data_IF_153054380561
#
_entry.id   IF_153054380561
#
_cell.length_a   1.000
_cell.length_b   1.000
_cell.length_c   1.000
_cell.angle_alpha   90.00
_cell.angle_beta   90.00
_cell.angle_gamma   90.00
#
_symmetry.space_group_name_H-M   'P 1'
#
loop_
_entity.id
_entity.type
_entity.pdbx_description
1 polymer ?
#
# COMPACT_ATOMS: atom_id res chain seq x y z
N UNK A 1 -15.21 33.52 -4.56
CA UNK A 1 -16.27 32.55 -3.64
C UNK A 1 -15.35 31.53 -4.02
N UNK A 2 -15.15 30.49 -4.96
CA UNK A 2 -14.87 29.58 -4.72
C UNK A 2 -13.53 28.55 -4.22
N UNK A 3 -12.75 29.48 -3.99
CA UNK A 3 -11.49 29.55 -3.67
C UNK A 3 -11.67 29.37 -2.17
N UNK A 4 -12.38 30.71 -1.34
CA UNK A 4 -12.75 30.48 0.46
C UNK A 4 -12.96 29.63 0.83
N UNK A 5 -14.19 28.56 0.35
CA UNK A 5 -14.72 27.69 0.60
C UNK A 5 -13.73 26.48 0.86
N UNK A 6 -12.65 26.15 -0.35
CA UNK A 6 -11.81 25.52 -0.25
C UNK A 6 -11.07 25.28 0.66
N UNK A 7 -10.49 26.38 1.03
CA UNK A 7 -8.85 26.75 1.78
C UNK A 7 -9.63 26.54 3.66
N UNK A 8 -11.26 27.14 3.93
CA UNK A 8 -11.86 26.69 4.85
C UNK A 8 -12.43 25.52 5.21
N UNK A 9 -12.56 24.65 4.27
CA UNK A 9 -12.54 23.14 4.67
C UNK A 9 -11.39 22.15 4.58
N UNK A 10 -9.86 22.96 4.49
CA UNK A 10 -9.00 22.07 4.70
C UNK A 10 -8.46 22.45 6.21
N UNK A 11 -8.84 23.78 6.54
CA UNK A 11 -8.38 24.00 7.90
C UNK A 11 -9.35 24.03 8.52
N UNK A 12 -10.59 23.27 8.68
CA UNK A 12 -11.44 22.48 9.69
C UNK A 12 -11.44 20.83 9.52
N UNK A 13 -11.17 20.55 8.53
CA UNK A 13 -10.26 19.41 8.64
C UNK A 13 -9.23 18.94 9.76
N UNK A 14 -7.94 20.16 9.31
CA UNK A 14 -7.25 19.99 10.03
C UNK A 14 -7.10 20.04 11.25
N UNK A 15 -8.03 21.05 11.57
CA UNK A 15 -8.11 21.14 13.27
C UNK A 15 -8.58 19.94 13.75
N UNK A 16 -9.74 19.46 13.20
CA UNK A 16 -10.61 18.32 14.09
C UNK A 16 -9.54 16.94 13.81
N UNK A 17 -8.67 16.99 12.81
CA UNK A 17 -7.42 15.72 13.17
C UNK A 17 -6.44 16.32 13.85
N UNK A 18 -5.85 17.14 14.21
CA UNK A 18 -5.06 18.03 15.60
C UNK A 18 -6.08 17.63 17.09
N UNK A 19 -7.78 18.21 17.40
CA UNK A 19 -8.31 17.88 17.97
C UNK A 19 -8.21 16.34 18.56
N UNK A 20 -8.69 15.40 17.26
CA UNK A 20 -8.96 14.05 17.66
C UNK A 20 -7.56 13.71 18.38
N UNK A 21 -6.47 13.80 17.52
CA UNK A 21 -4.68 13.19 18.15
C UNK A 21 -5.09 14.23 19.51
N UNK A 22 -5.13 15.34 19.74
CA UNK A 22 -4.96 16.08 21.74
C UNK A 22 -6.18 14.56 22.55
N UNK A 23 -7.19 14.77 22.01
CA UNK A 23 -8.55 14.29 22.81
C UNK A 23 -7.67 12.18 23.15
N UNK A 24 -7.04 12.04 21.73
CA UNK A 24 -6.33 10.65 22.09
C UNK A 24 -5.47 10.75 23.25
N UNK A 25 -4.54 11.63 22.85
CA UNK A 25 -2.82 12.01 24.18
C UNK A 25 -3.43 11.99 25.36
N UNK A 26 -4.86 12.76 25.48
CA UNK A 26 -5.29 13.37 27.14
C UNK A 26 -6.49 12.46 27.48
N UNK A 27 -6.73 11.12 26.62
CA UNK A 27 -6.99 9.84 27.06
C UNK A 27 -5.95 8.94 27.44
N UNK A 28 -5.38 8.71 26.82
CA UNK A 28 -3.99 7.98 27.50
C UNK A 28 -3.32 7.75 28.92
N UNK A 29 -3.29 8.69 29.40
CA UNK A 29 -2.87 8.39 31.10
C UNK A 29 -3.68 8.39 31.94
N UNK A 30 -5.04 8.13 31.69
CA UNK A 30 -6.30 7.69 32.47
C UNK A 30 -6.58 6.04 32.37
N UNK A 31 -6.37 5.33 31.15
CA UNK A 31 -6.65 4.08 30.88
C UNK A 31 -5.50 2.72 31.24
N UNK A 32 -4.30 3.76 31.35
CA UNK A 32 -3.01 2.96 31.81
C UNK A 32 -3.50 2.62 33.70
N UNK A 33 -3.41 3.34 34.36
CA UNK A 33 -3.57 2.72 36.00
C UNK A 33 -5.03 1.88 35.99
N UNK A 34 -6.36 2.34 35.82
CA UNK A 34 -7.45 1.14 35.76
C UNK A 34 -6.89 0.11 35.13
N UNK A 35 -5.99 -0.32 34.20
CA UNK A 35 -5.74 -1.37 33.63
C UNK A 35 -4.84 -1.78 34.68
N UNK A 36 -4.05 -1.18 35.51
CA UNK A 36 -2.97 -2.08 36.52
C UNK A 36 -4.19 -1.86 37.80
N UNK A 37 -4.55 -1.33 38.29
CA UNK A 37 -5.56 -1.65 39.70
C UNK A 37 -6.67 -2.60 39.79
N UNK A 38 -6.71 -2.79 38.07
CA UNK A 38 -7.79 -4.14 38.17
C UNK A 38 -6.97 -5.70 37.93
N UNK A 39 -5.89 -5.61 37.31
CA UNK A 39 -4.40 -6.22 37.62
C UNK A 39 -4.00 -7.10 39.01
N UNK A 40 -3.88 -6.50 39.80
CA UNK A 40 -3.71 -6.47 40.87
C UNK A 40 -4.77 -7.92 41.86
N UNK A 41 -6.25 -6.88 41.33
CA UNK A 41 -7.66 -7.48 42.08
C UNK A 41 -8.44 -9.14 41.78
N UNK A 42 -7.75 -9.29 40.40
CA UNK A 42 -7.80 -10.71 40.05
C UNK A 42 -6.56 -12.13 39.90
N UNK A 43 -5.15 -11.10 40.79
CA UNK A 43 -4.28 -11.86 41.72
C UNK A 43 -4.62 -12.59 42.53
N UNK A 44 -5.63 -11.76 43.20
CA UNK A 44 -6.27 -11.91 44.69
C UNK A 44 -7.28 -13.37 44.81
N UNK A 45 -7.78 -13.08 44.24
CA UNK A 45 -9.11 -14.09 44.04
C UNK A 45 -8.99 -15.25 42.78
N UNK A 46 -8.51 -16.24 43.58
CA UNK A 46 -7.72 -17.87 42.25
C UNK A 46 -9.30 -18.65 42.38
N UNK A 47 -10.71 -18.16 41.78
CA UNK A 47 -11.67 -18.44 41.50
C UNK A 47 -11.79 -19.14 39.74
N UNK A 48 -13.03 -19.62 39.36
CA UNK A 48 -13.66 -19.89 38.22
C UNK A 48 -13.56 -18.58 37.61
N UNK A 49 -14.18 -17.68 38.17
CA UNK A 49 -14.52 -16.35 38.13
C UNK A 49 -13.01 -15.46 37.36
N UNK A 50 -12.16 -15.52 38.17
CA UNK A 50 -10.54 -14.96 37.28
C UNK A 50 -10.48 -15.55 36.52
N UNK A 51 -9.91 -16.74 36.37
CA UNK A 51 -10.02 -17.90 35.08
C UNK A 51 -10.79 -16.70 33.80
N UNK A 52 -11.91 -16.95 33.84
CA UNK A 52 -12.92 -16.03 33.06
C UNK A 52 -12.78 -14.48 33.00
N UNK A 53 -12.12 -13.84 33.68
CA UNK A 53 -12.05 -12.29 33.77
C UNK A 53 -10.50 -12.28 33.36
N UNK A 54 -9.80 -13.12 33.51
CA UNK A 54 -8.62 -13.40 32.35
C UNK A 54 -8.67 -13.63 30.90
N UNK A 55 -9.64 -14.50 31.10
CA UNK A 55 -9.43 -14.85 29.56
C UNK A 55 -10.33 -13.93 28.62
N UNK A 56 -10.98 -13.24 29.78
CA UNK A 56 -11.79 -11.90 28.68
C UNK A 56 -10.78 -10.72 28.80
N UNK A 57 -9.89 -10.45 29.68
CA UNK A 57 -8.71 -9.85 29.03
C UNK A 57 -7.83 -9.96 27.67
N UNK A 58 -7.73 -11.21 28.15
CA UNK A 58 -6.29 -11.99 27.13
C UNK A 58 -7.27 -11.53 25.45
N UNK A 59 -8.41 -11.93 25.21
CA UNK A 59 -9.41 -11.71 24.22
C UNK A 59 -9.17 -10.25 24.04
N UNK A 60 -9.36 -9.18 24.91
CA UNK A 60 -9.63 -7.24 25.05
C UNK A 60 -8.08 -7.14 24.16
N UNK A 61 -7.18 -7.60 24.37
CA UNK A 61 -6.00 -7.01 24.45
C UNK A 61 -5.42 -7.58 22.87
N UNK A 62 -6.19 -9.40 22.72
CA UNK A 62 -5.46 -9.86 21.59
C UNK A 62 -6.82 -8.98 20.25
N UNK A 63 -7.61 -8.69 20.62
CA UNK A 63 -8.56 -8.15 19.95
C UNK A 63 -8.58 -6.24 19.51
N UNK A 64 -7.37 -5.57 20.02
CA UNK A 64 -7.16 -4.32 20.51
C UNK A 64 -6.18 -4.64 19.69
N UNK A 65 -5.37 -5.31 19.87
CA UNK A 65 -3.85 -5.61 18.92
C UNK A 65 -3.95 -6.06 17.76
N UNK A 66 -5.13 -6.77 17.34
CA UNK A 66 -5.51 -7.10 15.65
C UNK A 66 -6.18 -5.97 15.27
N UNK A 67 -6.71 -4.91 16.18
CA UNK A 67 -7.65 -3.60 15.12
C UNK A 67 -6.34 -2.40 15.16
N UNK A 68 -5.53 -2.78 15.82
CA UNK A 68 -3.94 -1.81 15.77
C UNK A 68 -3.63 -2.32 14.29
N UNK A 69 -3.43 -3.21 14.58
CA UNK A 69 -2.35 -4.00 13.55
C UNK A 69 -3.50 -3.29 11.97
N UNK A 70 -4.18 -3.74 12.17
CA UNK A 70 -4.85 -3.70 10.83
C UNK A 70 -5.34 -2.33 10.25
N UNK A 71 -5.33 -1.27 11.15
CA UNK A 71 -5.22 0.32 10.79
C UNK A 71 -3.52 0.42 10.66
N UNK A 72 -2.70 -0.20 11.41
CA UNK A 72 -1.39 0.33 11.09
C UNK A 72 -0.63 -0.20 9.29
N UNK A 73 -1.34 -1.02 9.36
CA UNK A 73 -1.45 -1.77 8.02
C UNK A 73 -2.22 -0.49 6.99
N UNK A 74 -3.25 -0.56 6.76
CA UNK A 74 -3.92 0.49 6.02
C UNK A 74 -3.36 2.15 6.00
N UNK A 75 -2.87 2.29 7.34
CA UNK A 75 -1.93 3.61 7.50
C UNK A 75 -0.92 3.73 6.77
N UNK A 76 -0.46 2.68 6.98
CA UNK A 76 1.45 2.25 6.35
C UNK A 76 1.17 3.00 4.89
N UNK A 77 0.31 1.90 3.86
CA UNK A 77 0.13 1.94 2.59
C UNK A 77 -0.51 3.23 2.06
N UNK A 78 -1.46 3.50 2.66
CA UNK A 78 -2.06 4.70 2.49
C UNK A 78 -1.22 6.25 2.90
N UNK A 79 -0.31 6.33 3.84
CA UNK A 79 0.55 7.33 3.94
C UNK A 79 2.26 7.26 2.87
N UNK A 80 2.33 6.15 2.20
CA UNK A 80 3.32 5.96 1.26
C UNK A 80 2.72 5.79 -0.01
N UNK A 81 2.89 7.84 -0.69
CA UNK A 81 2.52 7.97 -2.11
C UNK A 81 3.19 7.50 -3.12
N UNK A 82 4.50 6.16 -3.10
CA UNK A 82 5.13 5.51 -3.65
C UNK A 82 3.88 4.41 -4.19
N UNK A 83 3.04 3.89 -3.30
CA UNK A 83 1.93 2.65 -3.72
C UNK A 83 1.11 3.27 -4.19
N UNK A 84 0.65 4.38 -4.14
CA UNK A 84 -0.09 4.97 -4.32
C UNK A 84 -0.15 5.66 -5.89
N UNK A 85 0.96 5.74 -6.43
CA UNK A 85 1.85 6.07 -7.44
C UNK A 85 2.03 5.15 -8.67
N UNK A 86 2.46 4.01 -7.79
CA UNK A 86 2.48 2.93 -8.65
C UNK A 86 1.03 2.11 -8.96
N UNK A 87 0.34 1.66 -8.04
CA UNK A 87 -1.16 1.07 -8.79
C UNK A 87 -2.24 2.03 -9.27
N UNK A 88 -2.14 3.32 -9.13
CA UNK A 88 -2.59 4.26 -10.05
C UNK A 88 -3.00 4.00 -11.70
N UNK A 89 -1.78 3.79 -12.33
CA UNK A 89 -1.50 3.88 -13.80
C UNK A 89 -1.82 2.40 -13.77
N UNK A 90 -1.79 1.28 -13.09
CA UNK A 90 -2.32 -0.05 -13.01
C UNK A 90 -3.51 -0.03 -13.30
N UNK A 91 -4.51 0.93 -12.10
CA UNK A 91 -5.92 0.43 -11.53
C UNK A 91 -6.78 1.30 -12.80
N UNK A 92 -6.52 2.42 -13.47
CA UNK A 92 -6.84 2.88 -14.49
C UNK A 92 -7.73 2.30 -15.74
N UNK A 93 -8.96 2.67 -15.95
CA UNK A 93 -9.78 1.93 -16.77
C UNK A 93 -9.94 0.22 -16.82
N UNK A 94 -9.44 -0.43 -15.31
CA UNK A 94 -10.12 -1.27 -15.52
C UNK A 94 -11.09 -1.82 -14.47
N UNK A 95 -12.19 -2.66 -14.51
CA UNK A 95 -13.11 -2.82 -13.62
C UNK A 95 -13.14 -3.00 -12.28
N UNK A 96 -13.92 -2.73 -11.28
CA UNK A 96 -13.73 -2.94 -9.50
C UNK A 96 -13.15 -4.51 -9.41
N UNK A 97 -13.79 -5.41 -10.30
CA UNK A 97 -13.43 -6.62 -10.08
C UNK A 97 -11.56 -7.05 -9.76
N UNK A 98 -11.26 -6.24 -11.35
CA UNK A 98 -9.67 -6.43 -11.70
C UNK A 98 -9.32 -5.31 -10.77
N UNK A 99 -9.55 -4.62 -10.77
CA UNK A 99 -8.99 -3.12 -10.12
C UNK A 99 -8.35 -3.92 -8.57
N UNK A 100 -9.85 -4.45 -7.95
CA UNK A 100 -9.66 -5.15 -6.60
C UNK A 100 -8.53 -6.37 -6.60
N UNK A 101 -8.44 -7.17 -7.44
CA UNK A 101 -7.44 -7.95 -7.81
C UNK A 101 -5.87 -7.93 -8.20
N UNK A 102 -5.68 -6.46 -8.54
CA UNK A 102 -4.54 -5.79 -9.03
C UNK A 102 -3.97 -5.66 -8.21
N UNK A 103 -4.65 -4.56 -7.30
CA UNK A 103 -4.36 -4.10 -5.27
C UNK A 103 -3.99 -5.20 -4.98
N UNK A 104 -4.53 -6.34 -4.70
CA UNK A 104 -4.68 -7.07 -3.41
C UNK A 104 -3.12 -8.23 -3.73
N UNK A 105 -3.57 -7.84 -5.14
CA UNK A 105 -2.32 -9.33 -5.23
C UNK A 105 -0.58 -8.36 -5.35
N UNK A 106 -0.73 -7.14 -5.92
CA UNK A 106 0.71 -6.39 -5.73
C UNK A 106 0.28 -6.39 -4.15
N UNK A 107 -0.60 -5.96 -3.46
CA UNK A 107 -0.59 -6.23 -1.64
C UNK A 107 0.32 -7.19 -1.13
N UNK A 108 -0.20 -8.58 -1.64
CA UNK A 108 0.43 -9.93 -0.96
C UNK A 108 1.71 -9.90 -1.65
N UNK A 109 2.11 -9.17 -2.54
CA UNK A 109 3.55 -9.11 -3.36
C UNK A 109 4.30 -8.49 -2.19
N UNK A 110 3.73 -7.53 -2.03
CA UNK A 110 4.11 -6.50 -1.11
C UNK A 110 4.89 -7.18 0.22
N UNK A 111 3.60 -7.61 1.10
CA UNK A 111 3.38 -8.15 2.69
C UNK A 111 4.82 -9.33 2.01
N UNK A 112 4.87 -10.05 1.18
CA UNK A 112 5.47 -11.65 0.69
C UNK A 112 6.86 -10.40 0.67
N UNK A 113 7.40 -9.82 -0.09
CA UNK A 113 8.47 -8.82 0.14
C UNK A 113 9.25 -8.24 1.70
N UNK A 114 8.12 -7.62 2.36
CA UNK A 114 8.72 -7.27 3.60
C UNK A 114 8.71 -8.57 4.40
N UNK A 115 7.64 -9.87 4.72
CA UNK A 115 8.13 -11.17 5.21
C UNK A 115 9.72 -11.87 4.96
N UNK A 116 10.27 -11.62 3.88
CA UNK A 116 11.55 -11.99 3.09
C UNK A 116 11.99 -11.09 3.76
N UNK A 117 11.91 -9.93 3.95
CA UNK A 117 13.33 -8.89 3.71
C UNK A 117 13.22 -8.99 5.82
N UNK A 118 12.47 -9.00 6.35
CA UNK A 118 12.54 -9.56 7.32
C UNK A 118 13.15 -10.45 8.45
N UNK A 119 12.87 -11.74 7.46
CA UNK A 119 13.86 -13.10 7.76
C UNK A 119 15.33 -12.60 7.46
N UNK A 120 15.03 -12.44 6.32
CA UNK A 120 16.67 -12.03 6.03
C UNK A 120 17.57 -11.18 7.19
N UNK A 121 16.83 -10.25 7.53
CA UNK A 121 17.21 -8.94 8.56
C UNK A 121 17.53 -9.81 9.48
N UNK A 122 16.52 -10.82 10.44
CA UNK A 122 17.04 -11.68 11.58
C UNK A 122 18.27 -12.54 11.43
N UNK A 123 18.29 -13.25 10.07
CA UNK A 123 19.60 -14.34 10.08
C UNK A 123 20.35 -13.23 9.80
N UNK A 124 20.82 -12.57 9.48
CA UNK A 124 22.08 -11.90 9.05
C UNK A 124 22.21 -10.25 9.79
N UNK A 125 21.31 -9.82 10.97
CA UNK A 125 21.34 -8.95 11.45
C UNK A 125 22.82 -8.12 11.89
N UNK A 126 24.14 -8.86 12.26
CA UNK A 126 25.15 -8.35 13.07
C UNK A 126 25.72 -8.38 11.18
N UNK A 127 25.62 -8.33 10.31
CA UNK A 127 26.66 -8.60 9.45
C UNK A 127 25.49 -7.16 7.74
N UNK A 128 24.55 -6.91 8.44
CA UNK A 128 23.91 -6.03 7.46
C UNK A 128 23.96 -4.75 8.37
N UNK A 129 24.61 -3.46 6.81
CA UNK A 129 24.55 -2.28 7.57
C UNK A 129 23.14 -1.64 6.92
N UNK A 130 22.41 -1.41 7.81
CA UNK A 130 21.04 -1.14 7.28
C UNK A 130 20.75 0.64 6.62
N UNK A 131 21.64 0.99 6.93
CA UNK A 131 21.88 2.23 5.49
C UNK A 131 22.36 1.58 4.65
N UNK A 132 22.99 0.87 3.70
CA UNK A 132 23.14 0.54 2.66
C UNK A 132 22.09 -0.49 1.97
N UNK A 133 21.40 -1.07 2.85
CA UNK A 133 20.07 -1.68 2.06
C UNK A 133 18.98 -0.95 2.12
N UNK A 134 18.75 -0.14 3.02
CA UNK A 134 18.02 1.46 2.86
C UNK A 134 17.89 1.76 1.11
N UNK A 135 19.29 2.83 1.31
CA UNK A 135 19.97 3.17 0.27
C UNK A 135 19.48 2.37 -1.18
N UNK A 136 19.86 1.13 -1.01
CA UNK A 136 19.97 -0.14 -2.35
C UNK A 136 18.29 0.22 -2.58
N UNK A 137 17.10 -0.08 -1.48
CA UNK A 137 15.77 -0.44 -1.47
C UNK A 137 15.19 0.60 -2.10
N UNK A 138 15.15 2.07 -1.40
CA UNK A 138 14.77 3.37 -2.01
C UNK A 138 14.85 3.35 -3.45
N UNK A 139 16.44 3.72 -4.20
CA UNK A 139 16.58 3.08 -5.29
C UNK A 139 15.57 2.29 -5.90
N UNK A 140 15.75 0.95 -5.75
CA UNK A 140 14.93 -0.30 -6.43
C UNK A 140 13.67 0.38 -6.65
N UNK A 141 12.82 1.15 -5.99
CA UNK A 141 11.38 1.94 -5.69
C UNK A 141 11.21 2.99 -6.61
N UNK A 142 12.54 3.54 -6.78
CA UNK A 142 12.49 4.17 -7.52
C UNK A 142 12.97 3.93 -8.94
N UNK A 143 12.98 2.99 -9.17
CA UNK A 143 12.99 2.81 -10.78
C UNK A 143 12.11 2.30 -10.62
N UNK A 144 11.39 0.90 -9.92
CA UNK A 144 10.06 0.56 -10.32
C UNK A 144 8.75 1.41 -10.47
N UNK A 145 9.06 2.53 -10.37
CA UNK A 145 8.22 3.84 -10.07
C UNK A 145 8.25 4.30 -11.87
N UNK A 146 9.81 4.36 -11.98
CA UNK A 146 9.94 4.94 -13.58
C UNK A 146 9.62 3.65 -14.54
N UNK A 147 9.61 2.31 -14.06
CA UNK A 147 9.25 1.85 -15.38
C UNK A 147 7.59 1.36 -15.40
N UNK A 148 6.58 1.47 -13.94
CA UNK A 148 5.48 1.60 -14.04
C UNK A 148 4.72 2.56 -14.78
N UNK A 149 5.46 3.96 -14.69
CA UNK A 149 5.03 5.22 -14.97
C UNK A 149 5.53 4.80 -17.14
N UNK A 150 6.53 4.57 -17.08
CA UNK A 150 6.61 4.40 -18.88
C UNK A 150 6.06 3.44 -19.56
N UNK A 151 5.49 2.41 -18.74
CA UNK A 151 4.62 1.22 -19.57
C UNK A 151 3.04 1.64 -19.17
N UNK A 152 2.77 3.09 -18.10
CA UNK A 152 1.63 3.34 -18.25
C UNK A 152 1.59 4.38 -19.57
N UNK A 153 2.46 4.99 -19.47
CA UNK A 153 2.50 5.99 -21.06
C UNK A 153 2.71 5.21 -22.22
N UNK A 154 3.21 4.25 -22.00
CA UNK A 154 2.96 3.28 -23.64
C UNK A 154 1.72 2.69 -24.03
N UNK A 155 1.20 1.94 -22.75
CA UNK A 155 -0.43 1.56 -22.86
C UNK A 155 -1.45 3.15 -23.42
N UNK A 156 -1.29 4.19 -22.56
CA UNK A 156 -1.82 5.55 -23.20
C UNK A 156 -1.67 5.52 -24.75
N UNK A 157 -0.50 5.33 -24.90
CA UNK A 157 -0.09 5.91 -26.30
C UNK A 157 -0.71 4.91 -27.53
N UNK A 158 -0.64 3.64 -27.42
CA UNK A 158 -1.57 2.76 -27.88
C UNK A 158 -2.69 2.57 -28.14
N UNK A 159 -3.50 3.04 -27.29
CA UNK A 159 -4.85 3.35 -27.26
C UNK A 159 -5.04 4.67 -27.86
N UNK A 160 -4.43 5.58 -28.28
CA UNK A 160 -4.73 6.72 -28.93
C UNK A 160 -4.01 6.50 -30.31
N UNK A 161 -3.66 5.27 -30.71
CA UNK A 161 -3.68 5.23 -31.89
C UNK A 161 -4.67 4.66 -32.76
N UNK A 162 -5.73 4.66 -32.91
CA UNK A 162 -7.08 4.38 -33.84
C UNK A 162 -7.03 4.81 -34.93
N UNK A 163 -6.27 6.58 -35.48
CA UNK A 163 -7.17 7.75 -36.11
C UNK A 163 -5.58 7.83 -37.32
N UNK A 164 -4.46 7.35 -37.49
CA UNK A 164 -3.66 7.71 -38.23
C UNK A 164 -2.95 6.45 -38.99
N UNK A 165 -3.67 5.53 -39.72
CA UNK A 165 -3.44 4.87 -41.00
C UNK A 165 -4.31 4.79 -42.36
N UNK A 166 -4.55 5.95 -42.64
CA UNK A 166 -4.80 5.64 -44.18
C UNK A 166 -4.58 4.60 -44.88
N UNK A 167 -5.83 5.41 -45.76
CA UNK A 167 -6.30 5.10 -47.53
C UNK A 167 -5.00 3.92 -48.09
N UNK A 168 -4.87 3.43 -48.59
CA UNK A 168 -4.64 2.56 -49.89
C UNK A 168 -3.08 1.43 -49.58
N UNK A 169 -4.07 0.12 -49.95
CA UNK A 169 -3.02 -0.76 -50.49
C UNK A 169 -1.91 -1.25 -50.39
N UNK A 170 -1.72 -2.72 -50.22
CA UNK A 170 -0.93 -3.51 -50.29
C UNK A 170 0.62 -3.42 -49.88
N UNK A 171 1.20 -4.50 -49.20
CA UNK A 171 2.34 -5.29 -48.65
C UNK A 171 2.87 -5.54 -47.53
N UNK A 172 2.14 -6.51 -46.75
CA UNK A 172 3.49 -7.06 -46.28
C UNK A 172 4.90 -6.78 -45.61
N UNK A 173 4.90 -6.66 -44.20
CA UNK A 173 5.95 -7.54 -43.23
C UNK A 173 5.12 -7.48 -41.89
N UNK A 174 4.79 -8.91 -41.85
CA UNK A 174 5.01 -9.37 -40.20
C UNK A 174 3.66 -9.73 -39.51
N UNK A 175 2.45 -10.22 -39.94
CA UNK A 175 1.57 -10.72 -39.63
C UNK A 175 1.71 -11.85 -39.63
N UNK A 176 2.78 -13.06 -38.61
CA UNK A 176 1.99 -14.79 -38.19
C UNK A 176 2.52 -14.97 -36.95
N UNK A 177 2.24 -14.15 -36.14
CA UNK A 177 1.61 -15.35 -35.30
C UNK A 177 0.61 -15.15 -34.25
N UNK A 178 -0.80 -15.23 -35.01
CA UNK A 178 -2.20 -15.03 -34.43
C UNK A 178 -2.99 -16.30 -34.80
N UNK A 179 -2.29 -17.68 -34.97
CA UNK A 179 -2.80 -18.76 -35.22
C UNK A 179 -2.24 -20.11 -35.01
N UNK A 180 -3.27 -20.61 -33.61
CA UNK A 180 -2.73 -21.88 -33.08
C UNK A 180 -1.99 -21.64 -31.75
N UNK A 181 -2.67 -21.10 -31.02
CA UNK A 181 -2.55 -21.74 -29.44
C UNK A 181 -3.49 -21.40 -28.50
N UNK A 182 -4.46 -22.17 -27.75
CA UNK A 182 -5.11 -21.05 -26.53
C UNK A 182 -4.23 -20.71 -25.82
N UNK A 183 -3.54 -19.61 -25.62
CA UNK A 183 -2.88 -19.57 -24.22
C UNK A 183 -2.79 -18.02 -24.54
N UNK A 184 -2.09 -17.43 -23.01
CA UNK A 184 -2.40 -17.56 -21.62
C UNK A 184 -2.66 -15.52 -21.05
N UNK A 185 -3.05 -14.48 -22.21
CA UNK A 185 -2.87 -13.25 -21.58
C UNK A 185 -3.47 -12.79 -20.49
N UNK A 186 -4.49 -13.54 -19.75
CA UNK A 186 -4.72 -13.48 -18.10
C UNK A 186 -3.53 -14.01 -17.34
N UNK A 187 -2.64 -14.57 -17.78
CA UNK A 187 -2.00 -14.94 -16.55
C UNK A 187 -0.47 -14.68 -16.41
N UNK A 188 -0.53 -13.63 -17.18
CA UNK A 188 1.14 -12.91 -17.38
C UNK A 188 0.90 -11.83 -16.79
N UNK A 189 -0.35 -11.11 -16.35
CA UNK A 189 -0.75 -9.61 -15.76
C UNK A 189 -0.80 -9.95 -13.93
N UNK A 190 -0.73 -11.22 -13.70
CA UNK A 190 -1.37 -11.60 -12.54
C UNK A 190 0.51 -11.69 -11.61
N UNK A 191 1.19 -12.51 -12.63
CA UNK A 191 2.58 -12.88 -11.44
C UNK A 191 3.31 -11.85 -11.97
N UNK A 192 3.17 -10.85 -12.78
CA UNK A 192 3.99 -9.21 -12.89
C UNK A 192 3.89 -8.36 -11.92
N UNK A 193 2.58 -8.36 -11.72
CA UNK A 193 1.71 -7.43 -10.69
C UNK A 193 2.75 -7.75 -9.66
N UNK A 194 1.94 -9.52 -9.10
CA UNK A 194 2.85 -9.92 -7.70
C UNK A 194 4.26 -9.75 -7.29
N UNK A 195 5.13 -9.51 -8.45
CA UNK A 195 6.59 -9.91 -8.46
C UNK A 195 7.20 -8.43 -8.08
N UNK A 196 6.12 -7.20 -8.96
CA UNK A 196 6.71 -6.04 -8.51
C UNK A 196 6.26 -5.80 -7.51
N UNK A 197 5.36 -5.89 -6.84
CA UNK A 197 5.02 -6.33 -5.60
C UNK A 197 5.85 -6.48 -4.08
N UNK A 198 6.74 -7.49 -4.48
CA UNK A 198 7.68 -8.30 -3.66
C UNK A 198 8.73 -7.77 -3.62
N UNK A 199 9.40 -6.91 -5.07
CA UNK A 199 10.36 -6.17 -5.30
C UNK A 199 9.87 -4.28 -4.52
N UNK A 200 8.88 -4.08 -4.37
CA UNK A 200 8.35 -3.01 -3.83
C UNK A 200 8.21 -3.30 -2.10
N UNK A 201 7.55 -4.44 -1.85
CA UNK A 201 7.98 -4.54 -0.25
C UNK A 201 9.44 -5.11 0.11
N UNK A 202 10.63 -5.39 -0.39
CA UNK A 202 11.91 -5.41 -0.10
C UNK A 202 11.97 -4.07 0.44
N UNK A 203 11.56 -2.82 0.15
CA UNK A 203 12.06 -1.46 1.28
C UNK A 203 12.06 -1.13 1.99
N UNK A 204 13.03 -1.07 3.30
CA UNK A 204 12.92 -1.42 4.86
C UNK A 204 12.11 -0.35 5.69
N UNK A 205 11.43 0.34 5.12
CA UNK A 205 10.38 1.28 5.32
C UNK A 205 9.46 0.68 6.79
N UNK A 206 8.87 -0.51 6.26
CA UNK A 206 7.64 -1.41 6.89
C UNK A 206 7.96 -2.01 8.43
N UNK A 207 9.73 -2.49 8.12
CA UNK A 207 10.02 -3.02 9.82
C UNK A 207 10.07 -1.60 10.63
N UNK A 208 10.09 -0.90 9.76
CA UNK A 208 10.06 0.61 11.07
C UNK A 208 8.67 0.43 11.89
N UNK A 209 7.02 0.28 11.08
CA UNK A 209 5.99 0.14 11.38
C UNK A 209 5.68 -1.12 11.82
N UNK A 210 6.69 -2.14 12.25
CA UNK A 210 6.26 -3.21 12.43
C UNK A 210 6.72 -3.67 13.72
N UNK A 211 7.71 -2.48 14.44
CA UNK A 211 8.66 -2.41 15.79
C UNK A 211 7.70 -2.29 16.96
N UNK A 212 6.72 -1.45 16.64
CA UNK A 212 5.38 -2.18 17.74
C UNK A 212 5.06 -3.54 17.96
N UNK A 213 4.89 -3.98 17.20
CA UNK A 213 4.85 -5.68 17.08
C UNK A 213 5.81 -6.60 18.28
N UNK A 214 7.32 -6.36 17.93
CA UNK A 214 8.07 -6.68 19.01
C UNK A 214 7.71 -6.06 20.40
N UNK A 215 7.86 -4.62 20.44
CA UNK A 215 7.50 -4.40 21.88
C UNK A 215 6.34 -4.88 23.08
N UNK A 216 5.60 -5.52 22.08
CA UNK A 216 4.46 -6.48 22.79
C UNK A 216 4.88 -7.00 23.88
N UNK A 217 4.75 -7.03 25.19
CA UNK A 217 4.71 -7.84 26.40
C UNK A 217 4.11 -9.50 25.62
N UNK A 218 3.49 -9.90 24.60
CA UNK A 218 2.40 -10.60 24.62
C UNK A 218 2.73 -11.19 23.43
N UNK A 219 3.38 -12.52 23.06
CA UNK A 219 3.67 -13.33 21.47
C UNK A 219 2.54 -13.44 20.94
N UNK A 220 1.32 -13.46 21.35
CA UNK A 220 -0.24 -13.78 20.73
C UNK A 220 -0.13 -12.47 20.10
N UNK A 221 -0.32 -11.25 21.21
CA UNK A 221 -0.48 -9.95 20.43
C UNK A 221 0.26 -9.41 19.36
N UNK A 222 1.54 -9.47 19.96
CA UNK A 222 2.33 -9.40 18.48
C UNK A 222 2.22 -10.39 16.95
N UNK A 223 1.17 -11.20 17.00
CA UNK A 223 1.25 -12.25 16.38
C UNK A 223 -0.22 -11.53 15.53
N UNK A 224 -1.25 -11.16 16.37
CA UNK A 224 -2.46 -10.79 16.00
C UNK A 224 -2.02 -9.15 15.24
N UNK A 225 -1.04 -8.65 16.03
CA UNK A 225 -1.02 -7.37 15.41
C UNK A 225 -0.58 -7.58 13.97
N UNK A 226 0.50 -8.47 13.82
CA UNK A 226 1.28 -8.78 12.21
C UNK A 226 0.42 -9.25 11.34
N UNK A 227 -0.71 -10.15 11.97
CA UNK A 227 -1.61 -11.04 11.13
C UNK A 227 -2.06 -9.65 10.04
N UNK A 228 -2.75 -9.18 11.55
CA UNK A 228 -4.11 -8.10 11.03
C UNK A 228 -2.89 -6.94 9.91
N UNK A 229 -1.90 -6.61 10.43
CA UNK A 229 -1.56 -5.75 9.57
C UNK A 229 -1.15 -5.74 8.25
N UNK A 230 -1.09 -7.46 8.06
CA UNK A 230 -0.56 -7.86 6.28
C UNK A 230 -2.14 -7.53 6.04
N UNK A 231 -3.13 -8.11 6.47
CA UNK A 231 -4.51 -7.99 6.25
C UNK A 231 -4.96 -6.69 5.92
N UNK A 232 -4.54 -5.42 6.61
CA UNK A 232 -4.73 -4.18 6.03
C UNK A 232 -4.12 -3.41 5.57
N UNK A 233 -3.36 -4.10 5.15
CA UNK A 233 -2.37 -3.45 3.80
C UNK A 233 -2.95 -4.19 2.45
N UNK A 234 -3.28 -5.52 2.28
CA UNK A 234 -3.97 -5.89 1.54
C UNK A 234 -5.48 -5.25 1.14
N UNK A 235 -5.88 -4.94 1.84
CA UNK A 235 -7.58 -4.64 2.27
C UNK A 235 -7.36 -3.04 1.62
N UNK A 236 -6.61 -2.14 2.36
CA UNK A 236 -6.34 -0.83 1.92
C UNK A 236 -5.91 -0.65 0.43
N UNK A 237 -4.67 -1.37 -0.11
CA UNK A 237 -4.56 -1.67 -1.66
C UNK A 237 -5.78 -1.89 -2.12
N UNK A 238 -6.35 -3.16 -2.25
CA UNK A 238 -7.35 -3.42 -2.77
C UNK A 238 -8.52 -2.63 -2.86
N UNK A 239 -8.75 -1.56 -1.39
CA UNK A 239 -9.74 -0.72 -1.54
C UNK A 239 -9.52 0.55 -2.16
N UNK A 240 -8.26 1.02 -2.37
CA UNK A 240 -7.88 2.05 -3.31
C UNK A 240 -7.86 2.70 -4.89
N UNK A 241 -7.38 1.06 -5.07
CA UNK A 241 -7.39 0.51 -6.19
C UNK A 241 -8.96 0.86 -7.01
N UNK A 242 -9.59 -0.35 -6.01
CA UNK A 242 -11.18 -0.41 -6.60
C UNK A 242 -11.36 1.14 -6.87
N UNK A 243 -11.44 1.70 -5.50
CA UNK A 243 -11.84 3.46 -6.23
C UNK A 243 -11.49 3.96 -7.22
N UNK A 244 -10.03 4.09 -7.55
CA UNK A 244 -9.60 4.36 -8.62
C UNK A 244 -10.24 3.73 -9.96
N UNK A 245 -10.04 2.87 -9.99
CA UNK A 245 -10.48 2.12 -11.13
C UNK A 245 -12.33 2.19 -11.53
N UNK A 246 -13.14 2.45 -10.39
CA UNK A 246 -14.51 3.20 -10.03
C UNK A 246 -14.96 4.51 -10.95
N UNK A 247 -14.12 5.42 -10.43
CA UNK A 247 -13.89 6.75 -10.40
C UNK A 247 -13.41 7.09 -11.92
N UNK A 248 -12.36 6.00 -12.50
CA UNK A 248 -11.55 6.15 -13.97
C UNK A 248 -13.24 5.83 -14.77
N UNK A 249 -13.77 4.48 -14.78
CA UNK A 249 -14.86 3.78 -15.55
C UNK A 249 -15.80 4.94 -15.30
N UNK A 250 -16.63 5.63 -14.46
CA UNK A 250 -17.60 6.80 -14.28
C UNK A 250 -17.24 7.83 -14.95
N UNK A 251 -16.11 8.39 -14.77
CA UNK A 251 -15.60 9.38 -15.57
C UNK A 251 -15.93 9.37 -17.13
N UNK A 252 -15.07 7.74 -17.90
CA UNK A 252 -15.16 7.23 -18.52
C UNK A 252 -16.56 7.07 -19.65
N UNK A 253 -17.50 7.29 -18.86
CA UNK A 253 -18.91 7.05 -19.25
C UNK A 253 -19.37 8.43 -19.99
N UNK A 254 -18.79 9.48 -19.38
CA UNK A 254 -19.02 11.06 -19.66
C UNK A 254 -17.99 11.66 -20.56
N UNK A 255 -16.63 11.30 -20.78
CA UNK A 255 -15.92 11.69 -21.38
C UNK A 255 -14.77 10.05 -22.64
N UNK A 256 -15.44 10.37 -23.49
CA UNK A 256 -14.78 8.93 -24.19
C UNK A 256 -12.75 8.59 -24.36
N UNK A 257 -12.27 9.77 -23.90
CA UNK A 257 -11.17 9.82 -23.23
C UNK A 257 -10.03 10.15 -22.37
N UNK A 258 -10.83 10.18 -21.72
CA UNK A 258 -10.06 10.54 -20.20
C UNK A 258 -9.47 9.98 -19.04
N UNK A 259 -9.58 8.43 -19.43
CA UNK A 259 -9.19 6.83 -18.66
C UNK A 259 -7.17 7.20 -19.50
N UNK A 260 -7.39 7.73 -20.96
CA UNK A 260 -6.21 7.66 -21.43
C UNK A 260 -5.40 8.74 -20.88
N UNK A 261 -5.89 10.32 -21.31
CA UNK A 261 -5.46 11.17 -19.60
C UNK A 261 -5.40 10.60 -18.38
N UNK A 262 -5.90 10.43 -17.94
CA UNK A 262 -5.74 10.09 -16.51
C UNK A 262 -4.48 9.02 -16.35
N UNK A 263 -4.11 7.95 -16.80
CA UNK A 263 -3.04 7.12 -17.49
C UNK A 263 -1.91 8.36 -17.70
N UNK A 264 -1.87 9.18 -18.36
CA UNK A 264 -1.39 9.59 -18.75
C UNK A 264 -0.73 10.50 -17.41
N UNK A 265 -1.22 11.20 -16.74
CA UNK A 265 -1.19 12.07 -16.12
C UNK A 265 -0.72 10.99 -14.48
N UNK A 266 -0.86 10.37 -14.22
CA UNK A 266 -0.77 9.19 -13.24
C UNK A 266 0.80 8.61 -13.40
N UNK A 267 1.21 7.82 -14.43
CA UNK A 267 2.40 7.76 -15.22
C UNK A 267 3.45 8.60 -15.00
N UNK A 268 2.96 10.01 -15.33
CA UNK A 268 3.67 11.48 -15.22
C UNK A 268 4.31 11.47 -13.62
N UNK A 269 3.02 11.04 -12.96
CA UNK A 269 3.31 11.52 -11.47
C UNK A 269 4.59 10.51 -11.26
N UNK A 270 4.04 9.01 -10.98
CA UNK A 270 4.86 8.24 -11.18
C UNK A 270 6.15 8.32 -11.34
N UNK A 271 6.57 8.70 -12.83
CA UNK A 271 7.45 8.99 -13.04
C UNK A 271 8.95 10.60 -12.23
N UNK A 272 7.72 11.08 -11.90
CA UNK A 272 8.63 12.36 -10.80
C UNK A 272 8.72 11.97 -9.59
N UNK A 273 7.91 11.39 -9.71
CA UNK A 273 8.00 10.79 -7.58
C UNK A 273 9.50 9.71 -7.78
N UNK A 274 9.54 9.12 -9.11
CA UNK A 274 10.60 8.10 -9.31
C UNK A 274 12.26 8.53 -9.41
N UNK A 275 11.74 9.78 -10.31
CA UNK A 275 13.24 10.55 -10.07
C UNK A 275 13.41 11.24 -8.66
N UNK A 276 12.52 11.78 -8.36
CA UNK A 276 12.01 12.29 -6.91
C UNK A 276 13.19 11.68 -5.63
N UNK A 277 12.59 10.61 -5.80
CA UNK A 277 12.89 9.41 -4.82
C UNK A 277 14.68 9.39 -5.41
N UNK A 278 15.03 8.92 -6.77
CA UNK A 278 16.73 8.80 -7.23
C UNK A 278 17.19 9.63 -6.74
N UNK A 279 16.85 10.83 -6.84
CA UNK A 279 17.41 12.53 -6.90
C UNK A 279 18.36 12.57 -5.48
N UNK A 280 16.55 12.84 -4.59
CA UNK A 280 16.55 12.70 -2.76
C UNK A 280 18.15 11.95 -2.39
N UNK A 281 18.03 10.50 -2.63
CA UNK A 281 19.05 9.84 -2.27
C UNK A 281 21.17 9.86 -3.11
N UNK A 282 20.90 11.08 -4.00
CA UNK A 282 22.24 12.11 -4.54
C UNK A 282 22.25 12.72 -3.63
N UNK A 283 21.73 13.32 -3.00
CA UNK A 283 21.95 14.72 -2.17
C UNK A 283 22.18 14.70 -0.73
N UNK A 284 21.81 13.53 -0.41
CA UNK A 284 21.51 12.65 0.75
C UNK A 284 20.32 13.08 1.62
N UNK A 285 19.39 13.58 1.10
CA UNK A 285 17.99 14.04 1.51
C UNK A 285 16.87 13.12 1.16
N UNK A 286 16.29 12.23 2.42
CA UNK A 286 15.40 11.48 2.09
C UNK A 286 14.03 11.63 2.41
N UNK A 287 13.20 11.72 1.37
CA UNK A 287 11.91 11.98 1.58
C UNK A 287 11.19 11.74 1.88
N UNK A 288 11.24 10.53 2.90
CA UNK A 288 10.89 9.82 3.73
C UNK A 288 11.55 9.19 4.99
#
# INVERSE_FOLDING_TARGET
MFHDSFYQRAITARTLVILAALVAILIQPAIVPAAYATFQTATQTGGPAAAAVGGKLIRTELLSSAWTGFFAGCLHTLSGPDHLAALAPLSIGRTRLESAAVGALWGCGHDAGQLIFGLIFLILKDRLHIEIIRTWGTRVVGLTLLVIGAMGIKEASEAAAPCVALENGECDAGVYESLNNPTPRKKKIGFATFATGIVHGLQPDALMMVLPALALPSRLAGAAFLTMFLVGTVVAMGGYTVFIGSCSQALKDRVPRITEKLTWASSLIAIALGFAIIISQFFGFTLY
#
